data_IF_384527311823
#
_entry.id   IF_384527311823
#
_cell.length_a   1.000
_cell.length_b   1.000
_cell.length_c   1.000
_cell.angle_alpha   90.00
_cell.angle_beta   90.00
_cell.angle_gamma   90.00
#
_symmetry.space_group_name_H-M   'P 1'
#
loop_
_entity.id
_entity.type
_entity.pdbx_description
1 polymer ?
#
# COMPACT_ATOMS: atom_id res chain seq x y z
N UNK A 1 -13.08 12.32 -5.27
CA UNK A 1 -11.82 11.25 -5.56
C UNK A 1 -10.42 11.11 -4.90
N UNK A 2 -9.40 9.38 -4.76
CA UNK A 2 -8.43 9.56 -4.16
C UNK A 2 -7.37 10.27 -4.52
N UNK A 3 -7.13 10.31 -5.58
CA UNK A 3 -6.37 11.00 -6.17
C UNK A 3 -6.58 13.25 -6.41
N UNK A 4 -7.89 13.49 -6.20
CA UNK A 4 -8.53 14.29 -6.97
C UNK A 4 -7.89 15.96 -5.63
N UNK A 5 -8.14 15.04 -4.00
CA UNK A 5 -8.27 15.90 -2.82
C UNK A 5 -8.04 15.47 -1.74
N UNK A 6 -7.77 15.75 -0.69
CA UNK A 6 -7.16 14.81 0.84
C UNK A 6 -6.23 14.59 0.37
N UNK A 7 -6.00 13.46 1.61
CA UNK A 7 -5.00 12.60 1.56
C UNK A 7 -5.24 11.19 0.52
N UNK A 8 -3.73 10.88 0.10
CA UNK A 8 -4.07 10.06 -0.89
C UNK A 8 -3.38 8.49 -0.23
N UNK A 9 -3.20 7.77 -0.36
CA UNK A 9 -3.00 6.03 -0.79
C UNK A 9 -2.90 5.61 -1.65
N UNK A 10 -1.28 4.82 -1.71
CA UNK A 10 -1.65 4.22 -3.18
C UNK A 10 0.06 3.53 -2.95
N UNK A 11 0.55 2.79 -3.84
CA UNK A 11 1.64 2.14 -4.64
C UNK A 11 1.97 2.89 -5.73
N UNK A 12 2.79 2.92 -5.78
CA UNK A 12 3.61 3.14 -6.94
C UNK A 12 3.59 1.63 -8.25
N UNK A 13 3.31 1.90 -9.37
CA UNK A 13 3.87 0.44 -10.46
C UNK A 13 4.15 1.00 -11.31
N UNK A 14 5.24 0.24 -12.54
CA UNK A 14 5.78 0.54 -13.43
C UNK A 14 5.34 0.10 -14.67
N UNK A 15 5.15 0.55 -15.59
CA UNK A 15 4.16 -0.26 -16.83
C UNK A 15 6.19 -0.29 -17.85
N UNK A 16 6.09 -1.63 -18.58
CA UNK A 16 6.75 -1.72 -19.66
C UNK A 16 7.13 -0.69 -20.76
N UNK A 17 5.45 -0.10 -20.99
CA UNK A 17 5.33 0.50 -21.85
C UNK A 17 4.42 1.48 -21.76
N UNK A 18 3.92 3.35 -22.12
CA UNK A 18 3.09 3.75 -21.79
C UNK A 18 1.60 2.79 -22.57
N UNK A 19 0.30 3.23 -21.71
CA UNK A 19 -1.00 2.74 -22.49
C UNK A 19 -1.50 3.22 -23.29
N UNK A 20 -1.34 2.45 -24.44
CA UNK A 20 -2.16 2.77 -25.73
C UNK A 20 -3.07 3.32 -25.59
N UNK A 21 -3.93 4.26 -26.58
CA UNK A 21 -4.84 5.03 -26.85
C UNK A 21 -6.17 3.91 -27.03
N UNK A 22 -5.53 2.69 -27.55
CA UNK A 22 -6.63 1.71 -27.92
C UNK A 22 -6.52 0.83 -26.99
N UNK A 23 -6.18 0.95 -26.00
CA UNK A 23 -6.36 0.54 -24.56
C UNK A 23 -7.62 0.89 -24.16
N UNK A 24 -8.61 1.79 -23.86
CA UNK A 24 -9.13 2.82 -23.22
C UNK A 24 -10.74 1.73 -24.32
N UNK A 25 -10.74 1.06 -25.06
CA UNK A 25 -11.64 0.45 -26.24
C UNK A 25 -11.48 -0.93 -25.03
N UNK A 26 -10.37 -1.58 -24.71
CA UNK A 26 -10.26 -3.14 -24.21
C UNK A 26 -10.78 -2.98 -22.50
N UNK A 27 -10.22 -1.37 -21.92
CA UNK A 27 -11.19 -1.03 -20.87
C UNK A 27 -12.52 -0.95 -20.52
N UNK A 28 -13.32 -0.52 -21.51
CA UNK A 28 -14.79 -0.41 -22.16
C UNK A 28 -15.24 -1.71 -22.39
N UNK A 29 -14.80 -3.14 -22.94
CA UNK A 29 -15.51 -3.98 -22.61
C UNK A 29 -15.43 -4.68 -21.52
N UNK A 30 -14.20 -4.66 -20.60
CA UNK A 30 -14.05 -5.30 -19.49
C UNK A 30 -15.05 -3.71 -18.40
N UNK A 31 -15.82 -3.40 -18.57
CA UNK A 31 -16.82 -2.42 -18.16
C UNK A 31 -17.13 -3.55 -16.77
N UNK A 32 -17.42 -2.71 -15.75
CA UNK A 32 -18.35 -3.16 -14.62
C UNK A 32 -19.72 -3.84 -14.90
N UNK A 33 -20.39 -5.25 -15.18
CA UNK A 33 -21.68 -5.09 -15.57
C UNK A 33 -22.57 -4.17 -14.43
N UNK A 34 -24.07 -4.15 -15.53
CA UNK A 34 -24.67 -3.85 -13.99
C UNK A 34 -25.04 -4.16 -13.03
N UNK A 35 -25.08 -3.54 -11.84
CA UNK A 35 -25.37 -4.03 -10.52
C UNK A 35 -26.52 -5.14 -10.39
N UNK A 36 -27.78 -4.69 -11.09
CA UNK A 36 -28.80 -5.63 -10.87
C UNK A 36 -28.71 -6.91 -11.34
N UNK A 37 -27.45 -7.37 -12.01
CA UNK A 37 -27.76 -8.86 -13.36
C UNK A 37 -26.79 -9.38 -12.03
N UNK A 38 -26.23 -8.70 -11.15
CA UNK A 38 -25.39 -9.48 -10.59
C UNK A 38 -26.08 -10.91 -9.83
N UNK A 39 -25.38 -11.80 -10.14
CA UNK A 39 -25.63 -13.22 -9.34
C UNK A 39 -24.88 -13.51 -8.42
N UNK A 40 -24.59 -14.75 -8.15
CA UNK A 40 -23.99 -15.09 -6.99
C UNK A 40 -22.56 -15.01 -7.14
N UNK A 41 -21.71 -14.85 -6.62
CA UNK A 41 -19.86 -14.55 -6.48
C UNK A 41 -19.88 -12.70 -6.93
N UNK A 42 -18.31 -12.93 -7.00
CA UNK A 42 -17.64 -11.53 -7.03
C UNK A 42 -17.55 -11.14 -8.63
N UNK A 43 -17.77 -10.34 -8.91
CA UNK A 43 -17.30 -9.53 -10.46
C UNK A 43 -16.32 -8.35 -10.23
N UNK A 44 -15.73 -8.13 -11.34
CA UNK A 44 -14.55 -6.75 -11.55
C UNK A 44 -15.00 -6.70 -12.54
N UNK A 45 -14.78 -4.98 -12.98
CA UNK A 45 -14.56 -4.56 -13.73
C UNK A 45 -14.59 -3.25 -13.39
N UNK A 46 -14.33 -2.61 -14.59
CA UNK A 46 -13.64 -1.02 -15.12
C UNK A 46 -14.42 -0.08 -15.16
N UNK A 47 -14.66 1.35 -14.36
CA UNK A 47 -15.56 2.42 -14.52
C UNK A 47 -14.92 3.46 -14.85
N UNK A 48 -15.03 4.84 -15.06
CA UNK A 48 -14.48 5.69 -15.33
C UNK A 48 -14.15 6.73 -13.79
N UNK A 49 -13.23 7.28 -14.00
CA UNK A 49 -12.56 8.22 -12.38
C UNK A 49 -13.25 9.47 -12.13
N UNK A 50 -14.91 9.39 -12.44
CA UNK A 50 -15.99 10.13 -12.27
C UNK A 50 -16.83 9.89 -11.13
N UNK A 51 -17.22 8.64 -11.47
CA UNK A 51 -17.82 7.72 -10.15
C UNK A 51 -17.75 6.31 -10.25
N UNK A 52 -18.14 5.87 -9.19
CA UNK A 52 -18.13 4.08 -9.28
C UNK A 52 -18.92 3.21 -10.02
N UNK A 53 -20.01 4.21 -10.45
CA UNK A 53 -21.26 3.53 -11.14
C UNK A 53 -21.05 3.78 -12.76
N UNK A 54 -20.48 4.68 -12.86
CA UNK A 54 -20.26 5.28 -14.58
C UNK A 54 -19.45 4.38 -15.10
N UNK A 55 -20.10 3.52 -15.75
CA UNK A 55 -19.50 2.53 -16.82
C UNK A 55 -19.32 2.84 -18.03
N UNK A 56 -19.53 4.10 -18.67
CA UNK A 56 -19.01 4.94 -20.09
C UNK A 56 -17.57 5.21 -20.27
N UNK A 57 -16.96 3.88 -20.17
CA UNK A 57 -15.48 4.44 -20.63
C UNK A 57 -15.29 4.96 -21.97
N UNK A 58 -15.28 5.72 -22.22
CA UNK A 58 -14.60 6.51 -23.48
C UNK A 58 -13.03 7.03 -23.50
N UNK A 59 -12.22 7.30 -24.57
CA UNK A 59 -11.19 8.42 -24.36
C UNK A 59 -11.03 9.62 -23.83
N UNK A 60 -12.69 10.66 -23.98
CA UNK A 60 -13.23 11.55 -23.25
C UNK A 60 -13.19 11.61 -21.66
N UNK A 61 -14.10 10.37 -21.31
CA UNK A 61 -14.00 9.89 -19.49
C UNK A 61 -13.07 9.41 -19.23
N UNK A 62 -11.70 8.85 -19.80
CA UNK A 62 -10.73 7.85 -19.26
C UNK A 62 -9.82 8.67 -18.92
N UNK A 63 -9.83 9.85 -19.27
CA UNK A 63 -8.66 11.03 -19.58
C UNK A 63 -8.75 12.19 -18.60
N UNK A 64 -7.70 12.63 -17.92
CA UNK A 64 -8.41 14.03 -17.01
C UNK A 64 -6.41 14.61 -16.77
N UNK A 65 -6.65 15.59 -16.91
CA UNK A 65 -5.74 16.71 -17.02
C UNK A 65 -4.10 16.17 -17.55
N UNK A 66 -4.54 15.16 -18.45
CA UNK A 66 -3.01 14.79 -19.28
C UNK A 66 -2.77 13.41 -18.39
N UNK A 67 -3.95 12.87 -18.17
CA UNK A 67 -3.71 11.55 -17.19
C UNK A 67 -4.42 10.14 -17.96
N UNK A 68 -4.18 9.16 -17.63
CA UNK A 68 -5.54 8.49 -17.71
C UNK A 68 -6.02 7.99 -16.44
N UNK A 69 -7.10 7.78 -16.64
CA UNK A 69 -8.02 7.97 -14.75
C UNK A 69 -9.00 6.77 -14.92
N UNK A 70 -8.80 5.76 -13.97
CA UNK A 70 -9.75 4.35 -14.36
C UNK A 70 -10.02 4.18 -12.67
N UNK A 71 -11.15 3.34 -12.59
CA UNK A 71 -11.36 2.60 -11.41
C UNK A 71 -11.13 1.27 -11.44
N UNK A 72 -10.66 0.00 -10.94
CA UNK A 72 -11.16 -1.21 -10.48
C UNK A 72 -12.25 -1.20 -10.19
N UNK A 73 -13.30 -1.82 -9.71
CA UNK A 73 -14.49 -1.85 -9.22
C UNK A 73 -14.68 -3.36 -9.12
N UNK A 74 -14.26 -3.97 -7.55
CA UNK A 74 -15.11 -5.31 -7.80
C UNK A 74 -16.46 -5.40 -6.83
N UNK A 75 -17.71 -5.57 -6.99
CA UNK A 75 -18.70 -5.96 -6.78
C UNK A 75 -19.23 -8.02 -5.94
N UNK A 76 -19.80 -7.77 -5.15
CA UNK A 76 -20.20 -9.11 -4.75
C UNK A 76 -21.35 -8.86 -3.67
N UNK A 77 -22.37 -9.56 -3.67
CA UNK A 77 -23.57 -9.57 -2.51
C UNK A 77 -23.13 -10.32 -1.42
N UNK A 78 -23.42 -10.08 -0.41
CA UNK A 78 -22.83 -10.62 0.93
C UNK A 78 -23.61 -10.81 2.00
N UNK A 79 -24.21 -11.79 2.18
CA UNK A 79 -25.47 -11.89 3.82
C UNK A 79 -24.68 -11.54 4.84
N UNK A 80 -25.10 -10.55 5.68
CA UNK A 80 -24.21 -9.86 7.11
C UNK A 80 -24.82 -11.73 7.96
N UNK A 81 -22.88 -12.16 8.53
CA UNK A 81 -23.04 -12.94 9.06
C UNK A 81 -24.28 -13.13 10.38
N UNK A 82 -24.63 -12.11 10.89
CA UNK A 82 -26.01 -12.42 12.05
C UNK A 82 -27.05 -12.67 11.37
N UNK A 83 -27.17 -11.69 10.26
CA UNK A 83 -28.87 -12.11 9.35
C UNK A 83 -28.81 -13.69 9.14
N UNK A 84 -27.19 -13.86 8.26
CA UNK A 84 -27.60 -15.22 7.88
C UNK A 84 -28.01 -16.53 8.99
N UNK A 85 -27.04 -16.58 10.37
CA UNK A 85 -27.04 -17.20 11.41
C UNK A 85 -28.47 -17.13 12.10
N UNK A 86 -28.92 -16.02 12.18
CA UNK A 86 -30.34 -16.04 13.15
C UNK A 86 -31.54 -16.45 11.62
N UNK A 87 -31.56 -16.38 10.56
CA UNK A 87 -32.39 -17.00 9.69
C UNK A 87 -32.12 -18.57 9.62
N UNK A 88 -30.85 -18.93 9.56
CA UNK A 88 -30.32 -20.43 9.50
C UNK A 88 -31.15 -20.77 11.02
N UNK A 89 -30.99 -20.46 12.19
CA UNK A 89 -31.29 -20.57 13.42
C UNK A 89 -32.82 -20.81 13.65
N UNK A 90 -33.33 -19.89 12.69
CA UNK A 90 -35.04 -20.05 12.67
C UNK A 90 -35.57 -21.30 11.55
N UNK A 91 -34.68 -21.15 10.71
CA UNK A 91 -35.49 -22.59 9.89
C UNK A 91 -35.25 -24.01 10.72
N UNK A 92 -33.99 -23.88 11.23
CA UNK A 92 -33.43 -25.47 12.14
C UNK A 92 -34.60 -25.57 12.94
N UNK A 93 -34.98 -24.27 13.66
CA UNK A 93 -36.03 -24.91 14.67
C UNK A 93 -37.48 -25.01 14.16
N UNK A 94 -37.43 -24.36 13.31
CA UNK A 94 -39.48 -24.97 12.56
C UNK A 94 -39.07 -26.03 12.29
N UNK A 95 -38.13 -26.68 11.52
CA UNK A 95 -37.90 -28.19 10.67
C UNK A 95 -37.44 -29.09 12.34
N UNK A 96 -37.18 -29.10 13.33
CA UNK A 96 -37.04 -29.54 14.85
C UNK A 96 -38.45 -29.19 15.11
N UNK A 97 -39.29 -28.63 15.21
CA UNK A 97 -40.48 -28.44 15.43
C UNK A 97 -41.69 -29.14 14.51
N UNK A 98 -41.30 -29.17 13.39
CA UNK A 98 -42.31 -30.13 12.58
C UNK A 98 -41.92 -31.41 12.45
N UNK A 99 -40.44 -32.04 12.78
CA UNK A 99 -39.67 -33.41 12.49
C UNK A 99 -40.20 -34.29 14.11
N UNK A 100 -40.11 -33.38 15.09
CA UNK A 100 -40.00 -34.23 16.38
C UNK A 100 -38.97 -34.44 16.73
N UNK A 101 -37.71 -34.51 15.94
CA UNK A 101 -36.33 -34.52 16.54
C UNK A 101 -35.87 -33.77 17.31
N UNK A 102 -35.15 -34.07 18.18
CA UNK A 102 -34.04 -33.18 18.98
C UNK A 102 -32.71 -32.79 17.91
N UNK A 103 -32.64 -33.46 17.20
CA UNK A 103 -31.12 -32.83 16.60
C UNK A 103 -31.48 -32.98 15.09
N UNK A 104 -30.90 -32.04 14.28
CA UNK A 104 -30.89 -31.88 12.31
C UNK A 104 -29.45 -33.30 12.39
N UNK A 105 -29.58 -33.50 11.43
CA UNK A 105 -28.24 -34.17 10.31
C UNK A 105 -27.05 -33.42 10.28
N UNK A 106 -26.75 -33.36 9.94
CA UNK A 106 -25.33 -32.72 9.25
C UNK A 106 -25.91 -31.84 7.66
N UNK A 107 -26.25 -33.00 7.08
CA UNK A 107 -26.85 -32.94 5.82
C UNK A 107 -28.17 -32.00 5.68
N UNK A 108 -29.12 -32.13 6.79
CA UNK A 108 -30.00 -30.81 7.08
C UNK A 108 -29.85 -29.57 7.15
N UNK A 109 -28.42 -29.41 8.24
CA UNK A 109 -28.21 -28.06 8.45
C UNK A 109 -27.37 -27.64 6.70
N UNK A 110 -27.17 -28.12 5.72
CA UNK A 110 -26.39 -27.99 4.68
C UNK A 110 -27.75 -27.29 3.93
N UNK A 111 -28.81 -28.48 3.84
CA UNK A 111 -29.94 -27.72 2.84
C UNK A 111 -30.61 -26.42 3.67
N UNK A 112 -30.60 -25.95 4.83
CA UNK A 112 -31.18 -25.12 5.23
C UNK A 112 -29.89 -23.83 5.14
N UNK A 113 -28.66 -24.06 4.91
CA UNK A 113 -27.97 -22.83 4.44
C UNK A 113 -27.99 -22.65 3.26
N UNK A 114 -27.93 -23.53 2.26
CA UNK A 114 -28.01 -23.42 1.07
C UNK A 114 -29.39 -22.49 0.72
N UNK A 115 -30.52 -23.28 1.19
CA UNK A 115 -32.09 -22.19 0.94
C UNK A 115 -31.95 -21.36 1.44
N UNK A 116 -31.37 -20.89 2.54
CA UNK A 116 -31.05 -19.48 3.11
C UNK A 116 -30.40 -18.58 2.34
N UNK A 117 -29.61 -18.98 1.93
CA UNK A 117 -28.35 -18.21 0.93
C UNK A 117 -28.87 -17.96 -0.27
N UNK A 118 -29.69 -18.92 -0.76
CA UNK A 118 -30.31 -18.85 -1.89
C UNK A 118 -31.93 -17.69 -2.38
N UNK A 119 -32.21 -17.73 -0.60
CA UNK A 119 -33.41 -16.73 -0.88
C UNK A 119 -33.26 -15.18 -0.29
N UNK A 120 -31.31 -15.00 0.78
CA UNK A 120 -31.07 -13.92 0.88
C UNK A 120 -30.30 -12.95 -0.13
N UNK A 121 -29.33 -13.75 -0.62
CA UNK A 121 -28.51 -13.43 -1.48
C UNK A 121 -28.63 -12.21 -2.59
N UNK A 122 -30.18 -12.26 -3.55
CA UNK A 122 -30.24 -11.78 -4.49
C UNK A 122 -31.16 -10.49 -3.56
N UNK A 123 -31.25 -10.37 -2.52
CA UNK A 123 -32.12 -9.21 -1.93
C UNK A 123 -31.32 -8.40 -1.00
N UNK A 124 -29.50 -8.92 -1.33
CA UNK A 124 -28.97 -7.99 -0.38
C UNK A 124 -28.37 -6.98 -1.44
N UNK A 125 -27.93 -5.97 -0.79
CA UNK A 125 -27.44 -4.96 -1.68
C UNK A 125 -26.00 -5.22 -2.34
N UNK A 126 -25.26 -4.91 -3.56
CA UNK A 126 -23.79 -5.27 -3.65
C UNK A 126 -23.35 -4.19 -2.81
N UNK A 127 -21.94 -5.07 -2.57
CA UNK A 127 -21.53 -4.55 -1.82
C UNK A 127 -20.02 -3.63 -2.87
N UNK A 128 -19.17 -2.65 -3.09
CA UNK A 128 -18.77 -2.24 -3.69
C UNK A 128 -17.32 -2.01 -2.87
N UNK A 129 -15.84 -2.45 -3.95
CA UNK A 129 -14.97 -2.43 -3.82
C UNK A 129 -13.84 -1.60 -4.84
N UNK A 130 -13.55 -0.48 -4.27
CA UNK A 130 -12.56 0.87 -5.33
C UNK A 130 -11.63 0.63 -5.42
N UNK A 131 -10.59 -0.06 -6.51
CA UNK A 131 -9.40 0.32 -6.51
C UNK A 131 -9.39 1.36 -7.63
N UNK A 132 -9.34 3.34 -7.37
CA UNK A 132 -8.61 3.96 -8.36
C UNK A 132 -7.35 4.25 -9.03
N UNK A 133 -7.13 4.24 -9.89
CA UNK A 133 -5.75 4.50 -10.74
C UNK A 133 -5.84 5.78 -11.42
N UNK A 134 -4.16 5.99 -11.68
CA UNK A 134 -3.34 7.43 -12.38
C UNK A 134 -2.59 6.68 -12.72
N UNK A 135 -2.47 7.09 -14.65
CA UNK A 135 -1.13 6.53 -14.88
C UNK A 135 -0.94 8.01 -15.89
N UNK A 136 0.31 7.75 -16.06
CA UNK A 136 1.01 8.97 -17.23
C UNK A 136 0.45 8.66 -18.53
N UNK A 137 -0.05 9.32 -18.70
CA UNK A 137 -0.35 9.12 -20.28
C UNK A 137 0.42 8.66 -21.70
N UNK A 138 2.10 9.60 -21.61
CA UNK A 138 3.18 9.23 -22.43
C UNK A 138 4.12 8.78 -21.57
N UNK A 139 4.10 8.33 -20.20
CA UNK A 139 4.97 7.55 -19.45
C UNK A 139 4.75 6.10 -19.11
N UNK A 140 5.90 5.85 -18.39
CA UNK A 140 5.51 4.53 -17.27
C UNK A 140 5.47 4.29 -16.16
N UNK A 141 4.68 5.26 -15.53
CA UNK A 141 4.09 4.84 -13.92
C UNK A 141 2.57 5.42 -13.92
N UNK A 142 2.16 4.73 -12.84
CA UNK A 142 0.75 4.24 -12.58
C UNK A 142 1.06 4.20 -11.35
N UNK A 143 0.10 5.25 -10.36
CA UNK A 143 -0.27 4.97 -8.91
C UNK A 143 -1.76 4.49 -8.51
N UNK A 144 -2.02 3.68 -7.76
CA UNK A 144 -3.05 2.64 -7.78
C UNK A 144 -3.17 2.41 -6.08
N UNK A 145 -4.23 2.60 -5.61
CA UNK A 145 -4.82 2.38 -4.41
C UNK A 145 -4.90 1.15 -4.17
N UNK A 146 -4.40 0.08 -4.48
CA UNK A 146 -3.87 -1.08 -4.76
C UNK A 146 -2.84 -1.78 -3.02
N UNK A 147 -3.27 -1.50 -2.24
CA UNK A 147 -2.40 -1.26 -0.43
C UNK A 147 -1.38 -2.54 -0.19
N UNK A 148 -2.56 -3.61 -0.09
CA UNK A 148 -2.14 -5.10 0.00
C UNK A 148 -1.33 -6.06 -1.17
N UNK A 149 -0.36 -6.81 -0.88
CA UNK A 149 0.11 -7.63 -1.86
C UNK A 149 -1.62 -8.42 -2.81
N UNK A 150 -2.09 -8.94 -2.22
CA UNK A 150 -3.26 -9.44 -2.81
C UNK A 150 -4.10 -8.53 -3.67
N UNK A 151 -4.45 -7.35 -3.19
CA UNK A 151 -4.97 -6.14 -3.99
C UNK A 151 -4.05 -5.74 -4.91
N UNK A 152 -3.10 -5.78 -5.35
CA UNK A 152 -1.69 -5.21 -5.82
C UNK A 152 -1.86 -6.74 -7.25
N UNK A 153 -2.02 -7.86 -6.82
CA UNK A 153 -2.00 -8.97 -7.90
C UNK A 153 -3.33 -8.96 -8.73
N UNK A 154 -4.30 -9.02 -8.03
CA UNK A 154 -5.93 -8.83 -8.42
C UNK A 154 -5.48 -7.36 -9.66
N UNK A 155 -5.38 -6.45 -9.17
CA UNK A 155 -5.23 -5.27 -10.23
C UNK A 155 -4.72 -5.46 -11.27
N UNK A 156 -3.31 -5.86 -10.94
CA UNK A 156 -1.90 -5.85 -12.26
C UNK A 156 -2.51 -7.01 -12.99
N UNK A 157 -3.41 -8.02 -12.35
CA UNK A 157 -4.26 -9.35 -13.26
C UNK A 157 -4.99 -8.64 -14.27
N UNK A 158 -6.32 -7.63 -13.53
CA UNK A 158 -7.04 -7.27 -14.25
C UNK A 158 -6.70 -6.11 -15.35
N UNK A 159 -5.70 -5.09 -14.76
CA UNK A 159 -5.03 -4.33 -15.69
C UNK A 159 -4.76 -4.81 -16.80
N UNK A 160 -3.49 -6.07 -16.68
CA UNK A 160 -3.21 -6.58 -17.24
C UNK A 160 -3.77 -7.49 -18.65
N UNK A 161 -5.63 -7.76 -18.72
CA UNK A 161 -6.26 -8.20 -19.17
C UNK A 161 -6.80 -7.18 -20.11
N UNK A 162 -6.93 -6.03 -19.64
CA UNK A 162 -7.55 -4.62 -20.27
C UNK A 162 -6.46 -4.17 -21.14
N UNK A 163 -5.54 -3.69 -20.42
CA UNK A 163 -4.27 -2.91 -21.41
C UNK A 163 -3.73 -3.75 -22.11
N UNK A 164 -3.43 -4.97 -21.56
CA UNK A 164 -2.08 -5.69 -22.37
C UNK A 164 -0.82 -5.48 -22.06
N UNK A 165 -0.60 -4.59 -20.87
CA UNK A 165 0.54 -4.42 -20.19
C UNK A 165 0.23 -4.97 -18.38
N UNK A 166 1.04 -5.96 -18.05
CA UNK A 166 1.20 -5.83 -16.82
C UNK A 166 2.16 -5.27 -15.54
N UNK A 167 1.74 -3.92 -14.99
CA UNK A 167 1.69 -2.87 -14.46
C UNK A 167 2.49 -4.26 -13.51
N UNK A 168 4.14 -3.36 -12.96
CA UNK A 168 4.81 -4.18 -11.95
C UNK A 168 4.59 -3.30 -10.88
N UNK A 169 4.65 -3.64 -9.49
CA UNK A 169 4.99 -2.88 -7.95
C UNK A 169 6.42 -2.19 -7.87
N UNK A 170 6.16 -1.46 -7.60
CA UNK A 170 7.69 -0.69 -7.53
C UNK A 170 7.99 -1.11 -5.85
N UNK A 171 8.47 -2.22 -5.67
CA UNK A 171 9.08 -2.77 -4.09
C UNK A 171 10.12 -2.02 -3.62
N UNK A 172 10.78 -2.39 -2.83
CA UNK A 172 12.90 -2.21 -2.78
C UNK A 172 13.07 -3.05 -3.48
N UNK A 173 12.92 -3.45 -3.41
CA UNK A 173 13.59 -4.92 -4.87
C UNK A 173 13.67 -4.36 -5.93
N UNK A 174 12.70 -4.50 -6.53
CA UNK A 174 12.48 -4.13 -8.00
C UNK A 174 12.85 -2.55 -7.93
N UNK A 175 13.15 -1.82 -6.84
CA UNK A 175 13.45 -0.54 -7.13
C UNK A 175 14.98 -0.52 -6.90
N UNK A 176 15.73 -1.33 -6.26
CA UNK A 176 17.41 -1.28 -6.39
C UNK A 176 17.53 -2.23 -7.67
N UNK A 177 17.05 -3.36 -8.00
CA UNK A 177 16.86 -3.48 -9.30
C UNK A 177 17.08 -3.01 -10.27
N UNK A 178 16.30 -2.05 -10.61
CA UNK A 178 16.21 -0.56 -11.29
C UNK A 178 17.73 -0.10 -11.30
N UNK A 179 17.98 -0.45 -10.74
CA UNK A 179 19.62 0.44 -10.02
C UNK A 179 21.04 -0.54 -10.49
N UNK A 180 20.18 -2.09 -10.93
CA UNK A 180 21.14 -2.97 -11.03
C UNK A 180 21.83 -3.63 -9.93
N UNK A 181 21.32 -3.05 -8.71
CA UNK A 181 21.57 -3.62 -7.05
C UNK A 181 20.92 -4.49 -7.38
N UNK A 182 21.77 -5.95 -7.14
CA UNK A 182 20.97 -7.43 -6.70
C UNK A 182 21.15 -7.41 -5.09
N UNK A 183 19.82 -7.31 -4.74
CA UNK A 183 19.61 -7.37 -3.14
C UNK A 183 20.15 -8.83 -2.36
N UNK A 184 19.45 -9.54 -3.25
CA UNK A 184 20.15 -10.98 -2.63
C UNK A 184 21.48 -11.62 -2.39
N UNK A 185 22.48 -10.58 -2.64
CA UNK A 185 23.89 -10.64 -2.68
C UNK A 185 24.30 -10.07 -1.29
N UNK A 186 23.10 -9.27 -0.37
CA UNK A 186 23.92 -8.42 0.66
C UNK A 186 23.65 -9.41 1.52
N UNK A 187 24.77 -8.89 2.68
CA UNK A 187 24.88 -9.94 3.96
C UNK A 187 23.49 -8.79 4.54
N UNK A 188 23.53 -10.44 5.03
CA UNK A 188 22.21 -9.79 6.61
C UNK A 188 22.77 -8.71 7.45
N UNK A 189 21.54 -7.33 7.75
CA UNK A 189 22.71 -6.51 8.47
C UNK A 189 22.09 -6.51 9.82
N UNK A 190 22.67 -6.71 10.92
CA UNK A 190 22.36 -6.35 12.25
C UNK A 190 22.85 -5.33 12.60
N UNK A 191 21.86 -4.28 13.22
CA UNK A 191 21.60 -3.23 13.93
C UNK A 191 21.82 -3.00 15.02
N UNK A 192 21.71 -4.07 15.68
CA UNK A 192 22.33 -4.22 17.34
C UNK A 192 23.38 -4.09 17.62
N UNK A 193 24.16 -3.43 18.33
CA UNK A 193 25.14 -3.48 18.86
C UNK A 193 25.29 -4.50 20.07
N UNK A 194 24.04 -4.86 20.72
CA UNK A 194 24.27 -6.40 21.30
C UNK A 194 23.76 -7.51 20.92
N UNK A 195 23.44 -6.99 19.93
CA UNK A 195 23.06 -9.16 19.29
C UNK A 195 24.04 -9.62 19.04
N UNK A 196 24.41 -10.63 19.31
CA UNK A 196 26.28 -11.61 18.47
C UNK A 196 24.82 -12.86 18.13
N UNK A 197 24.39 -12.57 16.89
CA UNK A 197 23.61 -13.84 15.88
C UNK A 197 23.83 -13.47 14.94
N UNK A 198 22.42 -14.20 14.04
CA UNK A 198 21.79 -14.21 12.86
C UNK A 198 21.04 -13.02 12.74
N UNK A 199 21.45 -12.33 11.46
CA UNK A 199 20.23 -11.25 11.00
C UNK A 199 19.10 -11.91 10.90
N UNK A 200 17.97 -10.77 11.58
CA UNK A 200 16.70 -11.33 11.68
C UNK A 200 15.52 -10.70 10.82
N UNK A 201 16.24 -10.15 9.68
CA UNK A 201 15.21 -10.21 8.74
C UNK A 201 16.33 -9.84 7.48
N UNK A 202 15.60 -10.09 6.35
CA UNK A 202 15.98 -10.21 4.94
C UNK A 202 15.35 -8.76 4.07
N UNK A 203 14.38 -8.20 4.72
CA UNK A 203 13.81 -7.27 4.23
C UNK A 203 14.40 -5.87 3.85
N UNK A 204 14.72 -5.79 2.44
CA UNK A 204 15.61 -4.59 2.40
C UNK A 204 14.74 -2.97 2.98
N UNK A 205 12.98 -3.09 2.88
CA UNK A 205 13.04 -1.85 2.89
C UNK A 205 12.55 -1.88 4.79
N UNK A 206 13.03 -2.55 5.54
CA UNK A 206 12.95 -2.50 6.81
C UNK A 206 14.11 -2.32 7.04
N UNK A 207 15.77 -2.22 6.53
CA UNK A 207 17.02 -2.05 6.55
C UNK A 207 16.72 -0.33 5.64
N UNK A 208 16.47 -0.13 5.20
CA UNK A 208 15.93 1.15 4.50
C UNK A 208 15.59 1.92 5.22
N UNK A 209 14.13 1.69 5.80
CA UNK A 209 13.74 2.42 7.02
C UNK A 209 13.84 2.78 8.34
N UNK A 210 14.89 1.72 8.64
CA UNK A 210 15.59 2.10 10.07
C UNK A 210 16.99 3.23 9.73
N UNK A 211 17.44 2.56 8.30
CA UNK A 211 18.27 3.63 8.08
C UNK A 211 17.81 5.20 7.86
N UNK A 212 17.06 5.56 7.30
CA UNK A 212 16.36 6.65 6.89
C UNK A 212 16.13 7.18 8.74
N UNK A 213 15.72 6.76 9.75
CA UNK A 213 15.25 7.10 10.76
C UNK A 213 16.93 7.48 11.72
N UNK A 214 18.02 6.48 11.14
CA UNK A 214 19.32 7.14 11.64
C UNK A 214 19.43 8.53 11.23
N UNK A 215 19.82 8.40 9.78
CA UNK A 215 19.64 9.55 8.81
C UNK A 215 18.67 10.84 9.39
N UNK A 216 17.65 10.65 9.47
CA UNK A 216 16.53 11.64 10.02
C UNK A 216 17.57 12.83 11.72
N UNK A 217 18.33 11.15 12.40
CA UNK A 217 18.11 12.02 13.70
C UNK A 217 20.02 11.78 13.78
N UNK A 218 20.63 11.37 13.21
CA UNK A 218 21.97 11.29 13.62
C UNK A 218 22.99 12.25 11.97
N UNK A 219 22.93 12.08 10.90
CA UNK A 219 23.13 12.74 9.76
C UNK A 219 22.32 13.87 9.22
N UNK A 220 21.92 14.97 10.55
CA UNK A 220 21.49 16.17 10.11
C UNK A 220 20.63 16.28 9.64
N UNK A 221 19.40 15.18 9.65
CA UNK A 221 18.56 14.67 8.71
C UNK A 221 18.20 15.71 7.29
N UNK A 222 18.76 15.75 6.50
CA UNK A 222 18.95 16.11 5.24
C UNK A 222 19.43 14.52 4.03
N UNK A 223 18.76 15.13 3.46
CA UNK A 223 18.80 14.00 1.75
C UNK A 223 19.31 15.19 0.73
N UNK A 224 20.39 15.47 -0.18
CA UNK A 224 20.42 16.11 -0.88
C UNK A 224 20.69 15.20 -2.27
N UNK A 225 19.57 15.63 -2.96
CA UNK A 225 19.16 14.18 -4.71
C UNK A 225 19.87 15.22 -5.63
N UNK A 226 20.42 14.67 -6.36
CA UNK A 226 20.43 15.48 -7.80
C UNK A 226 19.14 15.93 -8.52
N UNK A 227 19.78 16.97 -8.79
CA UNK A 227 18.50 17.50 -10.08
C UNK A 227 16.92 18.20 -9.20
N UNK A 228 17.09 17.59 -7.89
CA UNK A 228 15.50 17.75 -6.97
C UNK A 228 16.35 18.97 -5.82
N UNK A 229 17.32 18.91 -5.21
CA UNK A 229 17.73 19.92 -4.93
C UNK A 229 17.82 18.99 -3.08
N UNK A 230 17.60 20.13 -1.81
CA UNK A 230 18.03 19.43 -0.36
C UNK A 230 16.37 19.19 0.04
N UNK A 231 16.55 18.00 0.75
CA UNK A 231 15.08 18.03 1.52
C UNK A 231 15.05 17.71 2.66
N UNK A 232 14.29 18.11 3.82
CA UNK A 232 14.51 17.66 5.55
C UNK A 232 14.04 16.41 5.33
N UNK A 233 14.86 15.07 6.41
CA UNK A 233 14.16 13.80 6.11
C UNK A 233 13.29 14.41 8.16
N UNK A 234 12.11 14.08 8.37
CA UNK A 234 11.55 13.56 9.22
C UNK A 234 10.74 12.01 9.58
N UNK A 235 10.88 11.60 10.59
CA UNK A 235 10.39 10.58 11.14
C UNK A 235 9.97 10.40 12.05
N UNK A 236 7.70 10.13 12.32
CA UNK A 236 7.00 10.64 13.26
C UNK A 236 6.51 8.87 13.68
N UNK A 237 5.56 8.85 14.64
CA UNK A 237 5.13 7.53 15.16
C UNK A 237 3.97 7.42 14.47
N UNK A 238 2.81 6.75 14.82
CA UNK A 238 2.97 5.47 14.95
C UNK A 238 4.62 4.58 14.69
N UNK A 239 5.16 4.18 15.52
CA UNK A 239 6.13 2.83 14.67
C UNK A 239 5.86 1.52 14.93
N UNK A 240 5.85 0.98 14.05
CA UNK A 240 5.95 -0.77 14.13
C UNK A 240 7.33 -1.39 13.99
N UNK A 241 8.15 -2.00 15.05
CA UNK A 241 9.18 -2.90 14.61
C UNK A 241 8.82 -4.31 14.17
N UNK A 242 9.80 -5.31 13.52
CA UNK A 242 9.65 -6.73 13.76
C UNK A 242 10.89 -7.49 13.77
N UNK A 243 11.04 -8.51 13.82
CA UNK A 243 11.78 -9.42 14.39
C UNK A 243 11.50 -10.51 13.60
N UNK A 244 11.89 -11.26 12.27
CA UNK A 244 11.71 -12.33 11.64
C UNK A 244 12.39 -13.77 12.68
N UNK A 245 11.61 -14.71 12.44
CA UNK A 245 12.35 -16.06 12.89
C UNK A 245 11.69 -16.62 13.82
N UNK A 246 12.25 -17.73 14.17
CA UNK A 246 10.80 -18.63 15.35
C UNK A 246 10.82 -17.98 16.57
N UNK A 247 9.79 -17.12 16.65
CA UNK A 247 9.30 -16.27 17.38
C UNK A 247 8.86 -14.41 17.08
N UNK A 248 8.73 -14.61 15.55
CA UNK A 248 8.52 -13.40 15.28
C UNK A 248 7.44 -12.46 16.13
N UNK A 249 7.95 -11.38 16.53
CA UNK A 249 7.39 -10.33 17.51
C UNK A 249 6.92 -8.81 16.90
N UNK A 250 6.04 -8.67 16.15
CA UNK A 250 5.46 -6.88 15.98
C UNK A 250 5.28 -6.36 17.41
N UNK A 251 6.07 -4.93 17.27
CA UNK A 251 5.53 -4.41 18.58
C UNK A 251 5.18 -3.19 17.58
N UNK A 252 4.12 -2.71 17.95
CA UNK A 252 4.12 -1.37 17.25
C UNK A 252 3.32 -0.26 19.27
N UNK A 253 4.36 1.31 18.54
CA UNK A 253 4.48 1.95 19.44
C UNK A 253 3.25 3.25 19.17
N UNK A 254 2.34 3.54 19.80
CA UNK A 254 1.13 4.40 19.06
C UNK A 254 1.19 5.83 19.76
N UNK A 255 1.56 5.93 20.97
CA UNK A 255 0.63 7.19 21.71
C UNK A 255 2.04 7.67 22.01
N UNK A 256 2.26 9.29 22.44
CA UNK A 256 3.47 10.09 23.09
C UNK A 256 3.94 10.16 22.20
N UNK A 257 5.52 9.81 22.52
CA UNK A 257 6.92 10.47 21.46
C UNK A 257 7.23 9.06 21.31
N UNK A 258 6.71 7.86 20.45
CA UNK A 258 7.42 6.92 20.05
C UNK A 258 9.28 6.95 19.67
N UNK A 259 9.25 7.66 19.00
CA UNK A 259 10.70 7.57 18.22
C UNK A 259 11.89 7.97 19.76
N UNK A 260 11.45 8.49 20.69
CA UNK A 260 12.35 8.75 21.76
C UNK A 260 12.05 7.96 23.21
N UNK A 261 11.15 6.72 23.14
CA UNK A 261 10.60 5.76 23.99
C UNK A 261 11.74 5.06 24.48
N UNK A 262 11.71 4.17 25.92
CA UNK A 262 12.65 3.20 25.88
C UNK A 262 12.27 2.38 24.94
N UNK A 263 11.25 1.95 24.68
CA UNK A 263 10.74 1.13 24.29
C UNK A 263 11.45 0.48 22.80
N UNK A 264 11.15 1.97 21.76
CA UNK A 264 11.85 2.21 20.78
C UNK A 264 13.37 1.79 20.73
N UNK A 265 14.12 2.18 21.79
CA UNK A 265 15.47 1.80 22.19
C UNK A 265 15.63 -0.03 22.36
N UNK A 266 14.97 0.19 23.28
CA UNK A 266 15.27 -1.76 23.32
C UNK A 266 14.61 -2.82 22.21
N UNK A 267 13.76 -2.12 21.59
CA UNK A 267 13.81 -2.92 19.81
C UNK A 267 14.61 -2.72 19.30
N UNK A 268 15.36 -1.91 18.90
CA UNK A 268 16.54 -1.60 17.97
C UNK A 268 17.42 -2.11 18.89
N UNK A 269 17.58 -2.44 20.43
CA UNK A 269 18.49 -3.26 20.78
C UNK A 269 18.73 -4.52 20.70
N UNK A 270 17.49 -5.05 20.87
CA UNK A 270 16.83 -6.44 20.86
C UNK A 270 16.88 -6.90 18.87
N UNK A 271 17.73 -5.97 17.84
CA UNK A 271 17.72 -6.49 16.62
C UNK A 271 16.59 -6.25 15.95
N UNK A 272 15.17 -5.82 16.55
CA UNK A 272 14.18 -5.48 15.50
C UNK A 272 14.44 -4.21 15.04
N UNK A 273 13.79 -4.28 13.50
CA UNK A 273 13.62 -3.09 12.56
C UNK A 273 12.72 -2.62 12.42
N UNK A 274 12.50 -1.01 11.92
CA UNK A 274 11.42 -0.79 11.42
C UNK A 274 10.66 -1.27 9.90
N UNK A 275 9.32 -1.80 10.15
CA UNK A 275 8.28 -1.88 9.35
C UNK A 275 7.47 -0.94 9.05
N UNK A 276 7.21 -0.43 9.99
CA UNK A 276 6.44 0.82 9.56
C UNK A 276 6.26 2.04 9.93
N UNK A 277 6.61 2.99 9.54
CA UNK A 277 6.80 4.63 10.67
C UNK A 277 6.05 5.80 9.58
N UNK A 278 5.58 7.05 10.10
CA UNK A 278 5.25 8.19 9.38
C UNK A 278 6.75 8.76 9.10
N UNK A 279 6.65 8.75 7.91
CA UNK A 279 7.81 9.65 7.28
C UNK A 279 7.49 11.03 6.69
N UNK A 280 8.09 11.88 6.46
CA UNK A 280 7.70 13.60 6.37
C UNK A 280 9.20 13.88 5.57
N UNK A 281 9.08 14.52 4.46
CA UNK A 281 10.19 15.26 3.48
C UNK A 281 9.42 16.36 3.52
N UNK A 282 10.52 17.48 3.83
CA UNK A 282 10.43 19.34 3.63
C UNK A 282 11.30 19.89 3.42
N UNK A 283 10.50 20.65 2.21
CA UNK A 283 11.22 21.71 1.41
C UNK A 283 10.84 23.33 1.52
N UNK A 284 11.31 24.18 2.27
CA UNK A 284 11.24 25.80 2.73
C UNK A 284 9.63 25.13 3.93
N UNK A 285 8.40 25.53 3.07
CA UNK A 285 6.89 25.52 3.39
C UNK A 285 6.46 24.22 2.80
N UNK A 286 7.36 23.60 1.93
CA UNK A 286 6.35 22.61 1.59
C UNK A 286 6.72 21.23 2.87
N UNK A 287 5.62 20.06 2.71
CA UNK A 287 5.82 19.21 3.70
C UNK A 287 4.71 18.49 3.01
N UNK A 288 5.58 16.96 2.28
CA UNK A 288 4.87 15.91 1.96
C UNK A 288 5.08 14.77 3.21
N UNK A 289 3.48 14.50 3.95
CA UNK A 289 3.82 13.29 4.94
C UNK A 289 3.02 12.48 4.97
N UNK A 290 3.49 10.94 4.93
CA UNK A 290 3.00 9.75 4.82
C UNK A 290 2.66 8.74 6.01
N UNK A 291 2.21 7.60 5.97
CA UNK A 291 2.44 6.49 6.52
C UNK A 291 3.26 5.36 5.51
N UNK A 292 4.73 5.00 5.61
CA UNK A 292 5.21 4.20 5.25
C UNK A 292 5.03 2.81 5.43
N UNK A 293 5.20 1.77 4.80
CA UNK A 293 4.63 0.05 4.64
C UNK A 293 6.25 -0.01 4.25
N UNK A 294 7.30 -0.50 4.81
CA UNK A 294 8.38 -0.45 4.15
C UNK A 294 8.41 -2.24 3.62
N UNK A 295 7.56 -3.07 3.76
CA UNK A 295 7.56 -4.02 2.84
C UNK A 295 7.29 -4.16 1.57
N UNK A 296 6.19 -3.04 0.91
CA UNK A 296 6.14 -3.18 -0.10
C UNK A 296 6.03 -1.40 -0.86
N UNK A 297 6.61 -0.85 0.12
CA UNK A 297 6.82 0.75 0.09
C UNK A 297 4.81 1.14 -1.12
N UNK A 298 4.02 1.03 0.07
CA UNK A 298 2.67 1.57 0.37
C UNK A 298 2.31 2.82 1.35
N UNK A 299 1.94 3.31 0.45
CA UNK A 299 2.04 4.79 0.98
C UNK A 299 0.62 4.88 1.74
N UNK A 300 0.43 5.71 2.86
CA UNK A 300 -0.90 5.64 3.28
C UNK A 300 -1.06 6.69 4.01
N UNK A 301 -2.18 7.54 3.28
CA UNK A 301 -2.44 9.06 3.57
C UNK A 301 -1.74 10.15 3.16
N UNK A 302 -1.02 9.63 2.43
CA UNK A 302 0.08 11.13 1.73
C UNK A 302 -1.03 12.54 1.46
N UNK A 303 -0.40 12.99 2.72
CA UNK A 303 -0.68 14.88 2.33
C UNK A 303 -0.05 15.11 1.39
N UNK A 304 -0.26 15.87 0.43
CA UNK A 304 0.27 16.95 -0.33
C UNK A 304 0.67 18.07 0.19
N UNK A 305 1.36 19.17 -0.08
CA UNK A 305 1.61 20.72 -0.32
C UNK A 305 0.05 20.99 -0.42
N UNK A 306 0.01 22.17 -0.29
CA UNK A 306 -1.42 23.23 -0.59
C UNK A 306 -0.87 23.70 -1.85
N UNK A 307 -2.39 23.75 -2.49
CA UNK A 307 -2.02 24.21 -4.38
C UNK A 307 -2.95 25.34 -4.10
N UNK A 308 -2.50 26.89 -4.49
CA UNK A 308 -3.68 27.81 -4.58
C UNK A 308 -4.67 27.85 -6.28
N UNK A 309 -4.19 26.90 -6.88
CA UNK A 309 -4.81 27.10 -8.26
C UNK A 309 -6.54 26.52 -8.04
N UNK A 310 -7.34 27.50 -8.86
CA UNK A 310 -8.54 27.98 -8.55
C UNK A 310 -9.91 27.38 -9.21
N UNK A 311 -9.19 26.49 -10.55
CA UNK A 311 -10.10 25.68 -11.42
C UNK A 311 -9.46 24.19 -11.50
N UNK A 312 -10.65 22.90 -11.59
CA UNK A 312 -10.56 21.98 -10.76
C UNK A 312 -9.11 21.03 -11.47
N UNK A 313 -8.98 21.38 -12.79
CA UNK A 313 -8.07 20.81 -13.64
C UNK A 313 -6.64 21.26 -13.67
N UNK A 314 -6.29 22.26 -13.18
CA UNK A 314 -4.83 22.72 -13.28
C UNK A 314 -4.47 22.42 -11.64
N UNK A 315 -5.75 22.23 -10.85
CA UNK A 315 -5.53 21.56 -9.06
C UNK A 315 -5.04 20.77 -9.06
N UNK A 316 -5.94 19.39 -10.01
CA UNK A 316 -5.67 18.20 -10.40
C UNK A 316 -4.04 18.19 -10.85
N UNK A 317 -3.55 18.56 -11.46
CA UNK A 317 -2.65 18.87 -12.08
C UNK A 317 -1.31 18.77 -11.33
N UNK A 318 -1.38 20.02 -10.70
CA UNK A 318 -0.52 20.28 -9.90
C UNK A 318 -0.51 19.50 -8.24
N UNK A 319 -1.55 18.79 -8.07
CA UNK A 319 -1.47 17.84 -7.39
C UNK A 319 -0.90 16.48 -7.70
N UNK A 320 -1.12 16.20 -9.04
CA UNK A 320 -0.40 14.99 -9.29
C UNK A 320 1.49 15.00 -9.93
N UNK A 321 1.76 16.66 -10.45
CA UNK A 321 3.46 17.20 -10.39
C UNK A 321 3.65 17.37 -8.79
N UNK A 322 3.07 17.13 -7.45
CA UNK A 322 3.31 16.96 -6.37
C UNK A 322 3.78 15.58 -5.55
N UNK A 323 2.56 14.90 -6.13
CA UNK A 323 2.95 13.24 -6.31
C UNK A 323 4.08 12.72 -6.82
N UNK A 324 4.04 13.33 -8.14
CA UNK A 324 5.82 13.02 -8.56
C UNK A 324 6.64 13.35 -7.88
N UNK A 325 6.62 14.49 -7.69
CA UNK A 325 7.79 14.88 -6.66
C UNK A 325 8.04 14.14 -5.95
N UNK A 326 7.20 13.92 -4.92
CA UNK A 326 7.20 12.68 -3.51
C UNK A 326 7.94 11.34 -3.73
N UNK A 327 7.45 11.42 -4.93
CA UNK A 327 8.01 9.91 -5.51
C UNK A 327 9.10 9.71 -5.81
N UNK A 328 9.56 10.74 -6.77
CA UNK A 328 10.67 11.11 -7.37
C UNK A 328 12.01 11.41 -6.23
N UNK A 329 11.27 12.12 -5.07
CA UNK A 329 12.37 12.16 -3.48
C UNK A 329 12.41 11.54 -2.94
N UNK A 330 10.98 10.24 -2.39
CA UNK A 330 11.09 9.37 -1.91
C UNK A 330 12.16 7.86 -2.80
N UNK A 331 12.28 7.56 -4.02
CA UNK A 331 13.17 6.80 -4.66
C UNK A 331 14.83 7.14 -4.93
N UNK A 332 14.83 8.58 -4.73
CA UNK A 332 16.10 9.11 -5.01
C UNK A 332 16.53 8.81 -3.55
N UNK A 333 16.00 8.96 -2.40
CA UNK A 333 16.26 8.53 -0.92
C UNK A 333 16.62 7.38 -0.92
N UNK A 334 16.17 6.36 -1.34
CA UNK A 334 15.97 4.58 -1.26
C UNK A 334 17.45 4.86 -2.36
N UNK A 335 17.55 5.50 -3.81
CA UNK A 335 18.62 5.46 -4.03
C UNK A 335 19.71 5.45 -3.45
N UNK A 336 19.48 6.60 -2.79
CA UNK A 336 21.13 6.70 -2.08
C UNK A 336 21.41 5.61 -0.98
N UNK A 337 20.06 4.81 -0.16
CA UNK A 337 20.70 3.96 0.60
C UNK A 337 21.35 2.72 0.20
N UNK A 338 20.34 2.13 -1.26
CA UNK A 338 20.84 0.94 -2.16
C UNK A 338 22.36 1.46 -2.50
N UNK A 339 23.21 2.19 -2.79
CA UNK A 339 24.31 2.34 -2.98
C UNK A 339 25.08 2.82 -2.40
N UNK A 340 25.00 3.16 -0.79
CA UNK A 340 25.68 3.15 0.14
C UNK A 340 25.70 1.96 0.87
N UNK A 341 24.37 0.48 0.88
CA UNK A 341 24.11 -0.57 1.66
C UNK A 341 25.18 -1.39 0.27
N UNK A 342 25.35 -1.11 -1.05
CA UNK A 342 26.05 -1.71 -1.74
C UNK A 342 27.46 -1.32 -1.76
N UNK A 343 28.10 -0.71 -1.39
CA UNK A 343 29.52 -0.36 -1.22
C UNK A 343 29.99 -1.16 -0.26
N UNK A 344 31.14 -2.21 -0.62
CA UNK A 344 31.55 -2.83 0.78
C UNK A 344 32.60 -2.49 1.36
N UNK A 345 32.79 -0.92 1.20
CA UNK A 345 34.00 -0.34 1.38
C UNK A 345 33.24 0.75 2.64
N UNK A 346 32.06 1.58 2.08
CA UNK A 346 31.48 2.50 2.84
C UNK A 346 30.69 1.88 3.84
N UNK A 347 29.67 0.50 3.55
CA UNK A 347 28.84 0.03 4.69
C UNK A 347 29.24 -0.52 5.73
N UNK A 348 30.68 -1.11 6.11
CA UNK A 348 30.62 -1.38 6.88
C UNK A 348 31.03 -0.40 8.24
N UNK A 349 31.20 1.33 7.81
CA UNK A 349 31.41 2.49 8.61
C UNK A 349 30.16 2.64 8.45
N UNK A 350 29.11 2.91 8.06
CA UNK A 350 27.80 3.16 7.88
C UNK A 350 26.99 2.25 9.12
N UNK A 351 27.12 1.22 8.89
CA UNK A 351 26.59 0.37 10.00
C UNK A 351 27.31 0.40 11.63
N UNK A 352 28.85 0.55 11.67
CA UNK A 352 29.15 1.36 12.84
C UNK A 352 28.43 2.31 13.24
N UNK A 353 28.57 3.11 12.53
CA UNK A 353 27.82 4.92 13.02
C UNK A 353 26.21 4.44 13.64
N UNK A 354 25.45 3.69 13.32
CA UNK A 354 24.16 3.19 13.11
C UNK A 354 24.08 2.18 14.11
N UNK A 355 25.30 1.12 14.90
CA UNK A 355 25.05 0.97 15.94
C UNK A 355 25.51 1.98 16.92
N UNK A 356 26.36 2.93 17.16
CA UNK A 356 26.97 3.87 17.93
C UNK A 356 25.67 4.79 18.19
N UNK A 357 24.90 5.10 17.57
CA UNK A 357 23.56 5.53 17.10
C UNK A 357 22.78 5.21 18.07
N UNK A 358 22.67 3.77 18.05
CA UNK A 358 21.75 2.66 18.74
C UNK A 358 22.07 2.91 20.20
N UNK A 359 23.17 2.92 20.56
CA UNK A 359 23.66 2.68 22.00
C UNK A 359 23.46 3.67 22.84
N UNK A 360 23.78 5.02 21.67
CA UNK A 360 23.92 6.13 22.43
C UNK A 360 22.59 6.97 22.55
N UNK A 361 21.40 6.59 21.99
CA UNK A 361 19.68 6.83 21.87
C UNK A 361 19.61 7.40 23.74
N UNK A 362 19.64 8.73 23.54
CA UNK A 362 18.53 9.31 24.76
C UNK A 362 16.99 8.23 24.81
N UNK A 363 17.03 8.08 25.68
CA UNK A 363 15.69 7.44 25.72
C UNK A 363 14.29 7.98 27.30
N UNK A 364 13.57 8.27 27.19
CA UNK A 364 12.49 8.94 27.97
C UNK A 364 11.75 8.11 28.46
N UNK A 365 11.86 7.71 29.62
CA UNK A 365 11.36 6.74 30.74
C UNK A 365 9.40 7.20 31.06
#
# INVERSE_FOLDING_TARGET
MAFESGSVSFRLFLLAQPVAEEAVKRFAKHALPPLDTLGEGKVAGWVTGRHLLDRHVTADTAHYGGYLRLTLVGAERKIPTALFRAECKMEELAQLAASGNERLSARARSEIRESVTSRLLPTMPPQLKAMPFIAEAEGERLWATALSDGQAEDFAMQFGQAAGITPIPLTPEAAAARRKIDVRQWDLACYSPEAEGEPVSDRVGHDFLTWFWFVAEARRGLVKLPDLGEFGLLLEGPLTFVMEGGGAHEIVLRKGEPRVSAEAKAALLAGKKLKRAKIAFARGDDVWSCALDADSFAFRGLKLPQTEQLDAVSRFQDRMRLLENFCDVFYGTFDQFAQERNDAKRWPDTLKEIRKWIAGRYSRH
#
